data_IF_132074915630
#
_entry.id   IF_132074915630
#
_cell.length_a   1.000
_cell.length_b   1.000
_cell.length_c   1.000
_cell.angle_alpha   90.00
_cell.angle_beta   90.00
_cell.angle_gamma   90.00
#
_symmetry.space_group_name_H-M   'P 1'
#
loop_
_entity.id
_entity.type
_entity.pdbx_description
1 polymer ?
#
# COMPACT_ATOMS: atom_id res chain seq x y z
N UNK A 1 11.59 2.59 -7.02
CA UNK A 1 11.10 3.81 -7.28
C UNK A 1 9.66 3.28 -7.36
N UNK A 2 8.76 4.09 -6.55
CA UNK A 2 7.29 3.48 -6.10
C UNK A 2 6.30 5.26 -6.99
N UNK A 3 5.34 4.98 -7.61
CA UNK A 3 4.77 5.92 -8.21
C UNK A 3 3.12 5.61 -8.18
N UNK A 4 2.52 6.46 -7.84
CA UNK A 4 1.08 6.47 -7.92
C UNK A 4 0.33 7.11 -8.63
N UNK A 5 -0.69 7.13 -8.90
CA UNK A 5 -1.28 7.85 -10.14
C UNK A 5 -2.92 7.95 -9.92
N UNK A 6 -3.61 9.12 -9.50
CA UNK A 6 -4.74 9.16 -9.69
C UNK A 6 -5.50 7.96 -9.19
N UNK A 7 -5.22 7.84 -7.72
CA UNK A 7 -5.36 6.23 -6.82
C UNK A 7 -6.72 6.67 -6.34
N UNK A 8 -8.22 5.81 -6.44
CA UNK A 8 -9.13 5.89 -5.69
C UNK A 8 -9.42 4.72 -5.03
N UNK A 9 -10.31 5.11 -3.89
CA UNK A 9 -11.24 3.88 -3.46
C UNK A 9 -12.12 4.51 -2.76
N UNK A 10 -13.76 4.18 -2.62
CA UNK A 10 -14.64 4.42 -2.58
C UNK A 10 -15.51 3.08 -1.52
N UNK A 11 -15.98 3.35 -0.48
CA UNK A 11 -16.78 2.27 0.11
C UNK A 11 -18.19 2.84 0.37
N UNK A 12 -19.28 2.36 -0.65
CA UNK A 12 -20.33 3.32 -0.67
C UNK A 12 -20.31 4.86 -0.83
N UNK A 13 -20.87 5.73 -0.05
CA UNK A 13 -21.12 6.83 -0.23
C UNK A 13 -19.89 7.65 -0.02
N UNK A 14 -18.60 6.67 0.61
CA UNK A 14 -17.36 7.62 1.52
C UNK A 14 -16.16 6.99 0.30
N UNK A 15 -15.84 8.30 -0.21
CA UNK A 15 -14.60 8.03 -1.15
C UNK A 15 -12.99 8.15 -0.04
N UNK A 16 -12.93 7.22 0.13
CA UNK A 16 -11.95 6.82 1.40
C UNK A 16 -10.40 7.15 0.33
N UNK A 17 -10.20 7.10 -0.73
CA UNK A 17 -9.09 7.63 -1.15
C UNK A 17 -9.59 8.08 -2.41
N UNK A 18 -9.36 9.27 -2.64
CA UNK A 18 -9.37 10.57 -3.46
C UNK A 18 -8.17 10.99 -4.42
N UNK A 19 -7.94 10.65 -5.99
CA UNK A 19 -7.30 10.64 -6.95
C UNK A 19 -5.86 11.22 -5.90
N UNK A 20 -4.89 10.33 -5.39
CA UNK A 20 -3.70 9.90 -4.74
C UNK A 20 -2.89 9.88 -6.04
N UNK A 21 -1.84 11.10 -5.95
CA UNK A 21 -0.63 11.44 -6.87
C UNK A 21 0.32 11.17 -5.94
N UNK A 22 1.47 10.08 -5.41
CA UNK A 22 2.38 10.15 -4.63
C UNK A 22 3.96 9.72 -5.38
N UNK A 23 4.88 9.58 -5.61
CA UNK A 23 6.31 9.09 -6.16
C UNK A 23 7.21 8.77 -4.77
N UNK A 24 7.74 8.02 -4.72
CA UNK A 24 9.18 7.86 -3.87
C UNK A 24 10.13 7.09 -4.83
N UNK A 25 11.25 8.17 -4.37
CA UNK A 25 12.42 7.44 -4.95
C UNK A 25 12.88 6.45 -3.82
N UNK A 26 14.02 5.78 -4.53
CA UNK A 26 15.05 4.88 -3.67
C UNK A 26 15.88 5.64 -2.86
N UNK A 27 16.23 4.83 -1.82
CA UNK A 27 16.47 5.95 -0.31
C UNK A 27 15.66 7.24 -0.06
N UNK A 28 14.49 7.63 -0.29
CA UNK A 28 13.62 8.49 0.16
C UNK A 28 12.67 7.35 1.64
N UNK A 29 12.55 7.58 2.51
CA UNK A 29 11.58 8.07 3.13
C UNK A 29 10.13 8.99 3.70
N UNK A 30 9.17 8.70 3.38
CA UNK A 30 7.77 9.05 3.88
C UNK A 30 7.12 8.98 4.32
N UNK A 31 6.76 9.71 5.13
CA UNK A 31 5.45 9.98 6.32
C UNK A 31 4.28 10.13 5.45
N UNK A 32 2.91 9.24 5.91
CA UNK A 32 1.10 9.74 5.98
C UNK A 32 1.11 9.75 7.18
N UNK A 33 0.73 11.09 7.02
CA UNK A 33 -0.07 11.50 7.95
C UNK A 33 -1.31 12.49 7.96
N UNK A 34 -2.19 12.31 9.34
CA UNK A 34 -3.78 12.83 9.03
C UNK A 34 -4.95 12.33 10.17
N UNK A 35 -5.84 12.59 10.84
CA UNK A 35 -6.76 12.25 11.50
C UNK A 35 -7.04 11.13 11.11
N UNK A 36 -7.79 10.19 12.07
CA UNK A 36 -8.52 8.86 12.05
C UNK A 36 -9.51 8.75 10.99
N UNK A 37 -9.81 8.00 10.06
CA UNK A 37 -10.83 8.43 9.04
C UNK A 37 -10.28 9.00 7.54
N UNK A 38 -8.90 9.19 7.26
CA UNK A 38 -8.48 10.59 6.58
C UNK A 38 -8.04 9.08 5.11
N UNK A 39 -8.65 8.24 5.44
CA UNK A 39 -8.05 7.06 4.58
C UNK A 39 -6.67 5.95 4.38
N UNK A 40 -5.80 6.70 5.26
CA UNK A 40 -3.86 6.20 5.59
C UNK A 40 -4.56 4.61 5.40
N UNK A 41 -5.03 4.46 5.83
CA UNK A 41 -5.33 2.79 6.19
C UNK A 41 -5.29 1.82 4.80
N UNK A 42 -6.68 2.73 4.32
CA UNK A 42 -7.18 2.18 3.10
C UNK A 42 -6.23 2.15 2.00
N UNK A 43 -5.26 3.31 2.00
CA UNK A 43 -4.30 3.91 0.82
C UNK A 43 -3.45 2.85 1.21
N UNK A 44 -2.70 2.86 2.78
CA UNK A 44 -1.80 1.71 2.56
C UNK A 44 -1.83 0.14 1.93
N UNK A 45 -3.23 -0.02 2.48
CA UNK A 45 -3.83 -1.18 1.85
C UNK A 45 -4.28 -1.28 0.19
N UNK A 46 -4.11 -0.52 -0.51
CA UNK A 46 -4.26 -0.50 -1.69
C UNK A 46 -2.64 -0.23 -2.59
N UNK A 47 -1.40 0.09 -1.35
CA UNK A 47 -0.31 -0.54 -1.93
C UNK A 47 -0.32 -1.46 -1.63
N UNK A 48 -0.54 -1.87 -0.32
CA UNK A 48 0.14 -3.54 -0.13
C UNK A 48 -0.37 -4.56 -1.14
N UNK A 49 -1.59 -3.88 -1.42
CA UNK A 49 -2.31 -5.27 -2.68
C UNK A 49 -3.68 -5.85 -2.05
N UNK A 50 -3.85 -5.59 -0.59
CA UNK A 50 -4.39 -5.95 0.86
C UNK A 50 -6.34 -5.16 -0.13
N UNK A 51 -6.37 -4.25 -0.75
CA UNK A 51 -7.34 -3.33 -1.15
C UNK A 51 -7.37 -3.24 -2.95
N UNK A 52 -8.05 -3.35 -3.17
CA UNK A 52 -8.05 -3.25 -5.22
C UNK A 52 -8.55 -1.53 -4.97
N UNK A 53 -7.85 -0.90 -5.67
CA UNK A 53 -8.56 0.40 -6.16
C UNK A 53 -9.67 0.15 -6.94
N UNK A 54 -10.16 1.19 -6.82
CA UNK A 54 -11.63 1.41 -7.79
C UNK A 54 -11.12 2.04 -9.26
N UNK A 55 -9.86 3.11 -9.35
CA UNK A 55 -9.02 3.77 -10.36
C UNK A 55 -8.03 3.92 -10.47
N UNK A 56 -7.02 4.43 -10.57
CA UNK A 56 -5.70 4.73 -11.04
C UNK A 56 -4.60 3.82 -11.41
N UNK A 57 -3.37 3.83 -10.88
CA UNK A 57 -2.47 2.97 -11.26
C UNK A 57 -1.14 3.10 -9.91
N UNK A 58 -0.73 2.11 -9.82
CA UNK A 58 0.25 1.84 -8.59
C UNK A 58 1.54 1.20 -9.81
N UNK A 59 2.30 1.49 -9.59
CA UNK A 59 3.74 1.28 -10.61
C UNK A 59 5.06 0.97 -9.46
N UNK A 60 5.91 0.04 -9.87
CA UNK A 60 6.67 -0.35 -8.82
C UNK A 60 8.17 -1.01 -9.35
N UNK A 61 9.08 -0.69 -9.30
CA UNK A 61 10.28 -0.68 -10.18
C UNK A 61 10.26 -0.45 -11.62
N UNK A 62 9.14 0.39 -12.01
CA UNK A 62 8.75 0.40 -13.28
C UNK A 62 7.46 -0.49 -13.63
N UNK A 63 6.91 -1.41 -12.63
CA UNK A 63 6.10 -2.33 -13.47
C UNK A 63 4.52 -1.87 -12.54
N UNK A 64 3.66 -2.11 -13.40
CA UNK A 64 2.23 -1.89 -12.95
C UNK A 64 1.94 -3.06 -12.06
N UNK A 65 1.79 -2.73 -10.65
CA UNK A 65 1.14 -3.53 -10.05
C UNK A 65 -0.10 -3.59 -9.30
N UNK A 66 -0.89 -2.79 -10.42
CA UNK A 66 -2.18 -2.22 -9.61
C UNK A 66 -3.10 -3.56 -9.48
N UNK A 67 -3.27 -4.49 -10.46
CA UNK A 67 -3.55 -5.89 -10.23
C UNK A 67 -3.14 -6.84 -9.32
N UNK A 68 -2.35 -6.92 -8.77
CA UNK A 68 -1.43 -7.67 -8.32
C UNK A 68 -1.36 -7.70 -6.61
N UNK A 69 -2.04 -9.18 -6.66
CA UNK A 69 -2.11 -9.06 -4.73
C UNK A 69 -0.67 -9.22 -3.92
N UNK A 70 -0.93 -8.90 -2.55
CA UNK A 70 -0.17 -8.81 -1.76
C UNK A 70 0.98 -9.72 -2.02
N UNK A 71 0.83 -11.20 -2.12
CA UNK A 71 2.43 -12.07 -1.67
C UNK A 71 3.32 -11.66 -3.46
N UNK A 72 2.43 -11.43 -4.65
CA UNK A 72 3.33 -11.00 -5.93
C UNK A 72 3.80 -9.97 -5.76
N UNK A 73 3.26 -8.75 -4.69
CA UNK A 73 3.84 -7.46 -4.36
C UNK A 73 5.20 -7.70 -3.83
N UNK A 74 5.01 -8.30 -2.97
CA UNK A 74 6.07 -8.95 -1.78
C UNK A 74 7.21 -9.22 -2.64
N UNK A 75 7.09 -10.68 -3.35
CA UNK A 75 8.20 -11.77 -4.21
C UNK A 75 8.96 -10.43 -5.05
N UNK A 76 8.71 -9.34 -5.44
CA UNK A 76 8.96 -8.18 -6.50
C UNK A 76 9.36 -6.70 -5.27
N UNK A 77 9.65 -6.82 -4.25
CA UNK A 77 10.79 -5.99 -3.17
C UNK A 77 9.19 -5.46 -2.71
N UNK A 78 7.63 -5.15 -2.96
CA UNK A 78 6.79 -4.04 -2.39
C UNK A 78 6.14 -4.89 -0.73
N UNK A 79 6.53 -4.58 -0.22
CA UNK A 79 6.62 -5.77 1.69
C UNK A 79 6.14 -4.76 2.16
N UNK A 80 5.00 -5.09 3.16
CA UNK A 80 4.29 -4.24 4.06
C UNK A 80 4.81 -4.84 5.36
N UNK A 81 4.49 -3.92 6.34
CA UNK A 81 4.59 -4.57 8.23
C UNK A 81 3.47 -3.90 8.95
N UNK A 82 3.08 -4.74 9.68
CA UNK A 82 1.70 -4.30 10.38
C UNK A 82 1.92 -3.43 11.78
N UNK A 83 0.44 -2.85 12.05
CA UNK A 83 0.68 -2.38 12.87
C UNK A 83 0.69 -2.94 14.42
N UNK A 84 -0.09 -3.82 14.05
CA UNK A 84 0.18 -4.64 15.28
C UNK A 84 0.95 -6.41 15.02
N UNK A 85 2.00 -6.23 15.87
CA UNK A 85 3.05 -7.45 15.79
C UNK A 85 2.25 -8.83 15.66
N UNK A 86 3.16 -9.13 14.40
CA UNK A 86 2.27 -10.44 13.57
C UNK A 86 3.35 -11.53 13.86
N UNK A 87 3.65 -11.99 14.78
CA UNK A 87 5.17 -12.86 15.47
C UNK A 87 4.44 -14.34 15.44
N UNK A 88 5.18 -15.53 15.35
CA UNK A 88 4.51 -16.83 15.25
C UNK A 88 5.65 -17.29 16.36
N UNK A 89 4.57 -17.28 17.34
CA UNK A 89 4.98 -17.59 18.67
C UNK A 89 5.46 -18.98 18.84
N UNK A 90 5.70 -20.22 17.89
CA UNK A 90 6.16 -21.35 18.12
C UNK A 90 7.29 -21.01 17.67
N UNK A 91 8.09 -19.93 17.04
CA UNK A 91 9.23 -19.95 16.61
C UNK A 91 10.41 -19.02 17.31
N UNK A 92 11.68 -19.94 17.00
CA UNK A 92 12.58 -18.98 17.89
C UNK A 92 12.59 -17.65 16.76
N UNK A 93 13.65 -16.47 17.16
CA UNK A 93 13.95 -15.67 15.78
C UNK A 93 14.92 -15.98 14.55
N UNK A 94 15.19 -17.08 14.60
CA UNK A 94 15.97 -17.64 13.77
C UNK A 94 15.36 -18.54 12.79
N UNK A 95 14.48 -18.93 12.79
CA UNK A 95 13.68 -19.49 12.22
C UNK A 95 12.10 -18.99 11.20
#
# INVERSE_FOLDING_TARGET
MLEVRQLVKTFGALRATDGIDLDVREGETHAIIGPNGAGKTTFIGQLAGNLRPDSGRITFAGEDVTRLGAPQRARKGLARSFQITSVYPEFSALQ
#
